data_IF_734412739667
#
_entry.id   IF_734412739667
#
_cell.length_a   1.000
_cell.length_b   1.000
_cell.length_c   1.000
_cell.angle_alpha   90.00
_cell.angle_beta   90.00
_cell.angle_gamma   90.00
#
_symmetry.space_group_name_H-M   'P 1'
#
loop_
_entity.id
_entity.type
_entity.pdbx_description
1 polymer ?
#
# COMPACT_ATOMS: atom_id res chain seq x y z
N UNK A 1 9.77 -2.66 49.45
CA UNK A 1 9.50 -2.96 48.19
C UNK A 1 10.93 -1.70 47.55
N UNK A 2 11.43 -2.64 46.98
CA UNK A 2 11.92 -1.19 45.84
C UNK A 2 11.54 -0.73 45.33
N UNK A 3 11.33 0.72 45.03
CA UNK A 3 10.44 1.34 44.04
C UNK A 3 11.92 1.38 42.52
N UNK A 4 11.11 0.49 41.92
CA UNK A 4 12.00 -0.16 40.55
C UNK A 4 11.78 1.70 39.68
N UNK A 5 12.88 2.00 40.09
CA UNK A 5 12.86 3.30 39.18
C UNK A 5 12.68 3.48 37.62
N UNK A 6 11.31 3.93 37.24
CA UNK A 6 10.58 4.01 35.87
C UNK A 6 11.26 4.34 34.89
N UNK A 7 12.73 4.98 34.80
CA UNK A 7 13.65 5.12 34.13
C UNK A 7 14.02 3.64 33.52
N UNK A 8 14.45 2.61 34.12
CA UNK A 8 14.81 1.14 33.97
C UNK A 8 13.78 0.21 32.88
N UNK A 9 12.41 0.65 33.19
CA UNK A 9 11.24 0.04 32.56
C UNK A 9 10.89 0.69 30.93
N UNK A 10 11.36 1.90 31.34
CA UNK A 10 10.96 2.78 29.70
C UNK A 10 11.87 2.46 28.41
N UNK A 11 13.31 2.18 28.98
CA UNK A 11 14.31 1.25 27.85
C UNK A 11 13.53 0.36 27.26
N UNK A 12 13.62 -0.87 28.15
CA UNK A 12 13.35 -2.07 27.19
C UNK A 12 12.00 -1.85 26.85
N UNK A 13 10.80 -1.26 27.52
CA UNK A 13 9.80 -1.19 26.60
C UNK A 13 9.87 -0.54 25.60
N UNK A 14 10.66 0.62 24.82
CA UNK A 14 10.81 1.30 23.42
C UNK A 14 11.77 0.57 22.67
N UNK A 15 12.94 0.31 22.92
CA UNK A 15 13.53 -0.82 22.31
C UNK A 15 12.56 -2.29 21.80
N UNK A 16 11.71 -2.95 22.63
CA UNK A 16 10.76 -3.79 22.11
C UNK A 16 9.98 -3.84 21.30
N UNK A 17 9.35 -2.19 21.56
CA UNK A 17 8.19 -1.32 20.55
C UNK A 17 8.90 -1.51 19.18
N UNK A 18 10.33 -1.12 19.19
CA UNK A 18 11.24 -1.05 17.86
C UNK A 18 11.35 -1.78 16.84
N UNK A 19 11.51 -3.32 17.65
CA UNK A 19 11.58 -4.05 16.71
C UNK A 19 10.51 -4.79 17.03
N UNK A 20 9.21 -4.85 17.41
CA UNK A 20 7.59 -5.45 17.16
C UNK A 20 7.20 -4.48 15.86
N UNK A 21 7.31 -3.47 15.52
CA UNK A 21 7.04 -2.70 14.80
C UNK A 21 8.17 -1.87 13.59
N UNK A 22 8.76 -2.49 13.34
CA UNK A 22 9.74 -2.24 12.52
C UNK A 22 8.89 -0.89 10.90
N UNK A 23 7.85 -1.67 10.38
CA UNK A 23 7.14 -0.11 9.75
C UNK A 23 6.87 1.19 10.12
N UNK A 24 6.57 1.17 11.68
CA UNK A 24 6.13 2.03 12.00
C UNK A 24 7.13 3.49 12.24
N UNK A 25 8.32 2.38 12.53
CA UNK A 25 9.54 3.30 12.93
C UNK A 25 9.62 3.60 11.65
N UNK A 26 9.63 3.08 10.42
CA UNK A 26 10.67 2.96 9.26
C UNK A 26 9.82 4.86 8.44
N UNK A 27 7.63 4.25 9.26
CA UNK A 27 7.41 5.23 8.84
C UNK A 27 7.66 6.85 9.32
N UNK A 28 7.75 6.79 10.77
CA UNK A 28 8.09 7.97 11.68
C UNK A 28 9.06 8.86 10.81
N UNK A 29 10.40 7.61 10.61
CA UNK A 29 12.02 8.18 10.43
C UNK A 29 11.61 8.77 8.70
N UNK A 30 10.73 8.40 7.89
CA UNK A 30 10.40 8.95 6.40
C UNK A 30 9.69 10.35 7.13
N UNK A 31 8.80 10.20 7.62
CA UNK A 31 7.95 11.33 8.05
C UNK A 31 8.89 12.40 8.31
N UNK A 32 9.86 12.27 9.71
CA UNK A 32 10.99 13.50 9.58
C UNK A 32 11.77 13.98 9.11
N UNK A 33 12.24 12.95 7.98
CA UNK A 33 13.21 12.91 6.94
C UNK A 33 12.53 14.07 5.85
N UNK A 34 11.67 14.02 5.25
CA UNK A 34 10.89 14.71 4.67
C UNK A 34 10.27 15.47 5.29
N UNK A 35 10.36 16.22 6.31
CA UNK A 35 9.80 17.31 6.66
C UNK A 35 10.49 18.00 7.07
N UNK A 36 12.08 17.61 7.33
CA UNK A 36 13.21 18.32 7.61
C UNK A 36 13.84 18.72 6.12
N UNK A 37 13.50 17.96 5.12
CA UNK A 37 14.16 18.07 3.88
C UNK A 37 13.40 19.18 3.03
N UNK A 38 12.31 19.03 3.14
CA UNK A 38 11.11 19.52 2.15
C UNK A 38 9.61 20.42 3.24
N UNK A 39 10.11 21.45 4.45
CA UNK A 39 9.02 21.79 5.05
C UNK A 39 8.09 22.25 4.40
N UNK A 40 8.05 23.30 3.24
CA UNK A 40 7.42 23.92 2.74
C UNK A 40 6.30 23.21 1.69
N UNK A 41 7.21 21.73 1.29
CA UNK A 41 6.04 20.73 -0.06
C UNK A 41 5.12 19.97 0.75
N UNK A 42 6.37 19.26 1.71
CA UNK A 42 5.68 17.62 2.46
C UNK A 42 4.58 18.64 3.33
N UNK A 43 4.82 19.18 4.12
CA UNK A 43 3.85 19.70 5.32
C UNK A 43 2.90 20.75 4.76
N UNK A 44 2.71 21.13 3.47
CA UNK A 44 1.85 21.61 2.97
C UNK A 44 0.44 20.68 2.79
N UNK A 45 -1.02 21.55 3.10
CA UNK A 45 -2.25 20.83 3.23
C UNK A 45 -2.71 19.97 2.10
N UNK A 46 -1.58 20.38 0.37
CA UNK A 46 -2.31 19.51 -0.61
C UNK A 46 -1.47 17.96 -0.53
N UNK A 47 -0.47 18.71 -0.09
CA UNK A 47 0.48 17.41 -0.08
C UNK A 47 -0.27 16.24 0.78
N UNK A 48 -0.23 16.25 1.96
CA UNK A 48 -1.72 15.86 3.03
C UNK A 48 -2.91 15.17 2.07
N UNK A 49 -3.37 15.91 1.00
CA UNK A 49 -4.37 15.57 0.40
C UNK A 49 -4.42 14.27 -0.51
N UNK A 50 -2.98 14.85 -1.31
CA UNK A 50 -2.61 13.83 -2.41
C UNK A 50 -2.36 12.75 -1.35
N UNK A 51 -2.11 12.65 -0.66
CA UNK A 51 -1.32 11.35 -0.22
C UNK A 51 -2.49 10.58 0.71
N UNK A 52 -3.68 10.96 1.36
CA UNK A 52 -4.95 10.66 1.89
C UNK A 52 -5.74 9.62 0.14
N UNK A 53 -5.41 10.78 -0.40
CA UNK A 53 -6.14 10.00 -1.97
C UNK A 53 -5.81 8.85 -2.33
N UNK A 54 -4.16 9.20 -2.69
CA UNK A 54 -3.46 7.99 -2.83
C UNK A 54 -3.29 6.58 -2.36
N UNK A 55 -3.48 6.97 -0.51
CA UNK A 55 -3.92 5.62 0.13
C UNK A 55 -5.16 4.95 -0.01
N UNK A 56 -5.90 5.93 -0.19
CA UNK A 56 -7.62 5.19 -0.15
C UNK A 56 -7.80 4.24 -1.30
N UNK A 57 -7.13 4.62 -2.70
CA UNK A 57 -7.30 4.16 -4.30
C UNK A 57 -6.63 3.15 -3.54
N UNK A 58 -4.95 3.08 -3.23
CA UNK A 58 -4.48 1.96 -2.82
C UNK A 58 -5.12 1.07 -1.91
N UNK A 59 -5.93 1.52 -1.40
CA UNK A 59 -6.46 0.48 0.20
C UNK A 59 -7.09 -0.32 -0.49
N UNK A 60 -8.56 0.42 -1.15
CA UNK A 60 -8.96 -0.25 -2.14
C UNK A 60 -8.80 -1.48 -3.06
N UNK A 61 -7.83 -0.82 -3.69
CA UNK A 61 -7.32 -1.82 -4.68
C UNK A 61 -6.25 -3.16 -3.70
N UNK A 62 -5.92 -2.80 -2.63
CA UNK A 62 -5.17 -3.98 -1.47
C UNK A 62 -6.14 -5.15 -1.57
N UNK A 63 -7.39 -4.76 -1.30
CA UNK A 63 -8.33 -5.10 -0.85
C UNK A 63 -9.04 -6.38 -1.45
N UNK A 64 -8.72 -6.47 -3.04
CA UNK A 64 -9.13 -7.66 -3.96
C UNK A 64 -8.05 -8.88 -3.74
N UNK A 65 -6.68 -8.78 -3.46
CA UNK A 65 -5.35 -9.46 -3.79
C UNK A 65 -5.84 -9.90 -1.80
N UNK A 66 -5.80 -9.28 -1.00
CA UNK A 66 -6.36 -9.39 0.40
C UNK A 66 -6.84 -10.65 0.24
N UNK A 67 -8.35 -10.23 -0.06
CA UNK A 67 -9.08 -11.72 -0.17
C UNK A 67 -8.59 -12.82 -0.76
N UNK A 68 -8.50 -12.80 -2.02
CA UNK A 68 -7.88 -13.79 -2.16
C UNK A 68 -6.78 -14.45 -2.28
N UNK A 69 -5.66 -14.17 -1.25
CA UNK A 69 -5.02 -14.43 0.02
C UNK A 69 -5.12 -15.21 0.81
N UNK A 70 -6.13 -14.63 1.77
CA UNK A 70 -7.12 -15.21 2.78
C UNK A 70 -7.65 -16.25 2.27
N UNK A 71 -8.61 -15.94 1.13
CA UNK A 71 -9.33 -17.66 0.75
C UNK A 71 -8.20 -19.05 0.33
N UNK A 72 -6.89 -18.81 0.69
CA UNK A 72 -5.83 -20.18 0.35
C UNK A 72 -5.49 -19.99 -0.89
N UNK A 73 -5.75 -18.75 -1.77
CA UNK A 73 -5.34 -18.86 -3.15
C UNK A 73 -4.28 -18.26 -3.33
N UNK A 74 -2.57 -18.70 -3.07
CA UNK A 74 -1.30 -17.70 -3.07
C UNK A 74 -0.95 -17.68 -4.28
N UNK A 75 -1.93 -18.10 -5.26
CA UNK A 75 -1.44 -17.71 -6.83
C UNK A 75 -1.14 -16.02 -6.66
N UNK A 76 0.32 -16.18 -7.28
CA UNK A 76 0.66 -14.96 -8.02
C UNK A 76 0.44 -14.22 -9.40
N UNK A 77 -0.28 -15.61 -10.41
CA UNK A 77 -0.69 -15.38 -11.32
C UNK A 77 -1.78 -13.98 -11.12
N UNK A 78 -2.46 -13.73 -9.96
CA UNK A 78 -3.63 -12.44 -10.62
C UNK A 78 -2.77 -11.11 -10.57
N UNK A 79 -1.02 -11.46 -10.46
CA UNK A 79 -0.22 -10.27 -10.85
C UNK A 79 -0.01 -9.92 -12.14
N UNK A 80 -0.16 -11.40 -12.52
CA UNK A 80 0.73 -11.18 -14.01
C UNK A 80 -0.95 -10.59 -15.12
N UNK A 81 -2.19 -11.59 -14.31
CA UNK A 81 -3.41 -11.36 -15.37
C UNK A 81 -3.51 -9.63 -14.92
N UNK A 82 -3.34 -8.96 -13.39
CA UNK A 82 -3.40 -7.67 -13.54
C UNK A 82 -2.21 -6.60 -14.44
N UNK A 83 -1.30 -7.07 -14.87
CA UNK A 83 -0.24 -6.68 -15.67
C UNK A 83 -0.47 -6.65 -16.99
N UNK A 84 -0.96 -7.85 -17.46
CA UNK A 84 -1.60 -7.86 -18.75
C UNK A 84 -2.52 -7.23 -18.66
N UNK A 85 -3.72 -7.41 -18.24
CA UNK A 85 -5.02 -5.96 -18.43
C UNK A 85 -4.36 -4.62 -18.85
N UNK A 86 -3.15 -4.43 -17.85
CA UNK A 86 -3.31 -3.15 -17.74
C UNK A 86 -2.21 -2.21 -19.20
N UNK A 87 -1.31 -3.60 -20.03
CA UNK A 87 -0.57 -3.60 -21.31
C UNK A 87 -1.72 -3.53 -22.09
N UNK A 88 -2.68 -4.69 -22.14
CA UNK A 88 -3.62 -4.51 -22.81
C UNK A 88 -5.01 -3.16 -23.10
N UNK A 89 -4.97 -2.70 -21.70
CA UNK A 89 -6.02 -1.83 -22.11
C UNK A 89 -5.34 -0.18 -22.71
N UNK A 90 -4.20 -0.58 -22.09
CA UNK A 90 -3.09 0.52 -22.93
C UNK A 90 -2.85 0.94 -24.49
N UNK A 91 -2.83 -0.59 -25.14
CA UNK A 91 -2.36 -1.03 -26.60
C UNK A 91 -3.97 -0.97 -27.31
N UNK A 92 -4.95 -1.19 -26.40
CA UNK A 92 -6.43 -0.68 -27.08
C UNK A 92 -6.90 0.38 -27.31
N UNK A 93 -6.17 1.28 -26.21
CA UNK A 93 -7.10 2.62 -25.98
C UNK A 93 -6.98 3.62 -27.15
N UNK A 94 -6.23 3.72 -28.00
CA UNK A 94 -6.20 4.37 -29.48
C UNK A 94 -7.37 3.83 -30.66
N UNK A 95 -7.86 2.42 -30.01
CA UNK A 95 -9.00 1.54 -30.99
C UNK A 95 -10.19 1.91 -30.26
N UNK A 96 -10.24 1.50 -29.32
CA UNK A 96 -11.40 1.16 -28.51
C UNK A 96 -11.54 2.79 -27.25
N UNK A 97 -10.91 3.31 -27.02
CA UNK A 97 -10.64 4.89 -26.96
C UNK A 97 -11.65 3.72 -24.74
N UNK A 98 -12.54 4.81 -24.30
CA UNK A 98 -12.26 4.49 -22.76
C UNK A 98 -13.28 3.03 -22.80
N UNK A 99 -13.62 2.50 -23.62
CA UNK A 99 -14.30 0.83 -23.72
C UNK A 99 -12.92 -0.37 -23.56
N UNK A 100 -11.78 0.33 -23.08
CA UNK A 100 -10.99 -0.71 -23.36
C UNK A 100 -10.78 -0.98 -22.03
N UNK A 101 -10.73 -0.46 -21.01
CA UNK A 101 -11.32 -0.77 -19.83
C UNK A 101 -11.84 -2.10 -19.13
N UNK A 102 -13.25 -2.19 -20.36
CA UNK A 102 -13.33 -4.01 -20.16
C UNK A 102 -12.54 -4.92 -20.58
N UNK A 103 -11.37 -4.52 -21.09
CA UNK A 103 -10.82 -5.83 -20.74
C UNK A 103 -9.87 -6.33 -19.47
N UNK A 104 -10.45 -5.31 -18.56
CA UNK A 104 -9.90 -6.03 -17.11
C UNK A 104 -11.04 -6.81 -16.62
N UNK A 105 -12.18 -6.47 -16.58
CA UNK A 105 -13.49 -7.55 -15.95
C UNK A 105 -13.14 -8.57 -16.81
N UNK A 106 -13.46 -8.49 -18.29
CA UNK A 106 -13.48 -9.65 -19.10
C UNK A 106 -11.92 -10.79 -18.73
N UNK A 107 -10.91 -10.64 -19.08
CA UNK A 107 -9.95 -11.08 -18.59
C UNK A 107 -9.84 -11.51 -17.33
N UNK A 108 -10.28 -11.00 -16.14
CA UNK A 108 -10.50 -11.75 -14.69
C UNK A 108 -11.40 -12.96 -14.61
N UNK A 109 -12.65 -12.36 -15.36
CA UNK A 109 -13.45 -13.54 -15.47
C UNK A 109 -12.60 -14.75 -16.13
N UNK A 110 -12.63 -14.61 -17.58
CA UNK A 110 -11.95 -15.31 -18.57
C UNK A 110 -10.91 -16.26 -17.74
N UNK A 111 -9.67 -15.36 -16.79
CA UNK A 111 -9.00 -16.30 -16.33
C UNK A 111 -9.43 -17.14 -14.80
N UNK A 112 -10.17 -16.67 -14.39
CA UNK A 112 -10.90 -17.12 -12.54
C UNK A 112 -11.79 -18.04 -13.27
N UNK A 113 -12.34 -18.64 -14.09
CA UNK A 113 -13.13 -19.80 -14.52
C UNK A 113 -12.68 -20.70 -14.83
N UNK A 114 -11.32 -20.13 -15.21
CA UNK A 114 -10.04 -21.66 -15.78
C UNK A 114 -9.62 -22.46 -15.00
#
# INVERSE_FOLDING_TARGET
MKILGRKKLITPVIIQTLKTHPVIVALIALLVMFSSLYPERFLHPLNFSSILRQFVTLTLFALGPSIVVVTGSLDLSYVGIWMLGGILVWLLMPILGMFSILVIPVLGLGTGLL
#
